data_IF_045189322825
#
_entry.id   IF_045189322825
#
_cell.length_a   1.000
_cell.length_b   1.000
_cell.length_c   1.000
_cell.angle_alpha   90.00
_cell.angle_beta   90.00
_cell.angle_gamma   90.00
#
_symmetry.space_group_name_H-M   'P 1'
#
loop_
_entity.id
_entity.type
_entity.pdbx_description
1 polymer ?
#
# COMPACT_ATOMS: atom_id res chain seq x y z
N UNK A 1 -12.38 4.93 5.20
CA UNK A 1 -12.18 4.47 6.33
C UNK A 1 -10.84 3.76 6.40
N UNK A 2 -9.35 4.67 6.80
CA UNK A 2 -8.40 4.34 7.05
C UNK A 2 -8.04 3.11 7.99
N UNK A 3 -6.95 2.20 7.38
CA UNK A 3 -6.46 0.78 7.66
C UNK A 3 -5.73 0.76 7.79
N UNK A 4 -4.66 0.76 8.99
CA UNK A 4 -3.09 0.43 9.09
C UNK A 4 -2.91 -1.41 8.32
N UNK A 5 -1.55 -1.35 7.54
CA UNK A 5 -1.12 -2.79 6.68
C UNK A 5 0.30 -2.38 6.43
N UNK A 6 0.68 -3.70 5.84
CA UNK A 6 2.40 -3.70 6.25
C UNK A 6 2.27 -4.90 4.96
N UNK A 7 3.18 -4.10 4.49
CA UNK A 7 3.66 -4.98 3.04
C UNK A 7 3.94 -5.99 3.41
N UNK A 8 3.97 -7.24 2.47
CA UNK A 8 4.22 -8.32 2.47
C UNK A 8 5.26 -8.81 1.02
N UNK A 9 5.14 -7.87 0.27
CA UNK A 9 6.52 -8.09 -0.64
C UNK A 9 6.32 -6.59 -1.48
N UNK A 10 8.04 -6.71 -2.04
CA UNK A 10 8.53 -5.51 -2.25
C UNK A 10 7.18 -5.17 -3.44
N UNK A 11 7.45 -3.86 -3.84
CA UNK A 11 6.60 -3.24 -5.01
C UNK A 11 7.36 -2.02 -5.56
N UNK A 12 7.22 -1.74 -6.99
CA UNK A 12 7.77 -0.92 -8.05
C UNK A 12 6.67 -0.52 -8.71
N UNK A 13 7.22 1.03 -8.93
CA UNK A 13 6.55 1.29 -10.21
C UNK A 13 7.01 3.12 -10.97
N UNK A 14 6.11 3.41 -11.55
CA UNK A 14 6.75 4.76 -12.20
C UNK A 14 7.25 5.91 -10.74
N UNK A 15 6.24 5.43 -9.86
CA UNK A 15 6.73 6.81 -8.56
C UNK A 15 7.13 6.63 -7.64
N UNK A 16 8.27 4.74 -7.85
CA UNK A 16 9.29 4.69 -6.73
C UNK A 16 9.04 3.15 -6.34
N UNK A 17 9.39 3.11 -5.65
CA UNK A 17 9.59 1.88 -4.78
C UNK A 17 8.72 1.53 -3.52
N UNK A 18 8.08 0.01 -2.98
CA UNK A 18 7.68 0.01 -1.52
C UNK A 18 8.32 -1.05 -1.12
N UNK A 19 9.08 -1.77 0.34
CA UNK A 19 9.60 -2.84 0.21
C UNK A 19 8.92 -3.43 1.40
N UNK A 20 8.86 -4.82 1.18
CA UNK A 20 8.61 -5.87 2.42
C UNK A 20 8.86 -5.26 4.00
N UNK A 21 7.87 -5.05 4.29
CA UNK A 21 7.52 -4.72 5.85
C UNK A 21 7.60 -3.17 6.26
N UNK A 22 7.48 -2.77 4.84
CA UNK A 22 6.92 -1.30 5.11
C UNK A 22 5.19 -1.32 5.43
N UNK A 23 5.18 0.02 6.75
CA UNK A 23 4.33 0.47 7.07
C UNK A 23 3.47 1.36 6.25
N UNK A 24 2.32 1.03 5.99
CA UNK A 24 1.26 1.26 5.05
C UNK A 24 -0.06 2.25 5.90
N UNK A 25 -0.74 2.95 4.91
CA UNK A 25 -1.87 3.12 5.71
C UNK A 25 -2.96 2.60 4.47
N UNK A 26 -4.03 1.81 4.69
CA UNK A 26 -5.03 1.99 3.12
C UNK A 26 -5.69 2.40 3.51
N UNK A 27 -6.08 3.80 2.11
CA UNK A 27 -7.46 5.19 2.32
C UNK A 27 -8.46 3.94 1.78
N UNK A 28 -8.56 3.61 0.72
CA UNK A 28 -10.02 3.03 0.03
C UNK A 28 -9.09 2.17 -1.06
N UNK A 29 -10.26 1.98 -2.07
CA UNK A 29 -10.02 1.05 -3.44
C UNK A 29 -9.73 2.00 -4.62
N UNK A 30 -8.62 1.72 -5.40
CA UNK A 30 -8.39 2.40 -7.00
C UNK A 30 -9.00 1.69 -7.98
N UNK A 31 -8.92 2.02 -8.99
CA UNK A 31 -9.46 1.35 -10.12
C UNK A 31 -8.28 -0.27 -10.45
N UNK A 32 -9.71 -0.80 -11.30
CA UNK A 32 -9.27 -2.12 -11.38
C UNK A 32 -8.47 -3.50 -10.48
N UNK A 33 -9.57 -2.45 -9.53
CA UNK A 33 -9.37 -3.87 -7.97
C UNK A 33 -7.91 -3.71 -7.21
N UNK A 34 -7.03 -2.51 -7.42
CA UNK A 34 -6.22 -2.07 -6.57
C UNK A 34 -6.35 -1.31 -5.34
N UNK A 35 -5.42 -1.14 -4.45
CA UNK A 35 -5.73 -0.55 -3.22
C UNK A 35 -4.94 1.34 -3.53
N UNK A 36 -5.61 2.10 -2.47
CA UNK A 36 -4.79 3.31 -2.45
C UNK A 36 -4.28 3.12 -0.89
N UNK A 37 -2.53 2.97 -0.84
CA UNK A 37 -1.69 3.38 0.23
C UNK A 37 -1.36 4.42 0.56
N UNK A 38 -1.23 5.15 1.57
CA UNK A 38 -0.15 5.85 2.14
C UNK A 38 0.81 5.54 2.68
N UNK A 39 2.06 5.83 2.89
CA UNK A 39 3.48 5.33 3.19
C UNK A 39 3.66 6.53 4.35
N UNK A 40 4.50 6.01 5.33
CA UNK A 40 4.73 7.14 6.26
C UNK A 40 5.36 8.68 5.69
N UNK A 41 5.86 8.53 4.44
CA UNK A 41 6.54 9.45 4.06
C UNK A 41 5.21 10.71 3.60
N UNK A 42 3.95 10.34 3.37
CA UNK A 42 2.98 10.98 2.73
C UNK A 42 3.15 10.74 1.07
N UNK A 43 4.07 9.14 0.87
CA UNK A 43 3.87 8.99 -0.78
C UNK A 43 2.52 8.41 -0.61
N UNK A 44 2.00 8.66 -1.56
CA UNK A 44 0.86 7.97 -2.52
C UNK A 44 0.42 6.51 -3.19
N UNK A 45 0.43 5.46 -3.33
CA UNK A 45 0.61 4.34 -4.18
C UNK A 45 -0.60 3.83 -4.26
N UNK A 46 -1.02 3.20 -5.44
CA UNK A 46 -1.78 2.26 -5.84
C UNK A 46 -1.41 0.79 -6.27
N UNK A 47 -1.72 0.26 -5.38
CA UNK A 47 -1.03 -1.29 -5.32
C UNK A 47 -1.96 -2.56 -5.09
N UNK A 48 -1.49 -3.84 -5.49
CA UNK A 48 -2.86 -4.76 -5.29
C UNK A 48 -2.79 -5.01 -3.96
N UNK A 49 -3.67 -5.48 -3.93
CA UNK A 49 -4.02 -5.91 -2.28
C UNK A 49 -3.61 -7.14 -1.87
N UNK A 50 -2.70 -8.00 -2.76
CA UNK A 50 -2.52 -9.18 -2.55
C UNK A 50 -1.28 -9.27 -1.99
N UNK A 51 -0.85 -7.96 -1.42
CA UNK A 51 0.80 -8.05 -1.51
C UNK A 51 0.74 -7.14 0.19
N UNK A 52 -0.47 -6.88 0.73
CA UNK A 52 -0.32 -6.24 1.74
C UNK A 52 -1.50 -6.87 2.80
N UNK A 53 -1.21 -6.79 3.82
CA UNK A 53 -1.69 -7.54 5.21
C UNK A 53 -1.86 -6.67 6.17
N UNK A 54 -3.42 -6.71 6.68
CA UNK A 54 -3.81 -6.00 7.46
C UNK A 54 -3.57 -6.20 9.36
N UNK A 55 -3.10 -4.95 9.59
CA UNK A 55 -2.60 -4.96 11.05
C UNK A 55 -3.91 -4.39 11.99
N UNK A 56 -4.49 -4.54 12.06
CA UNK A 56 -5.83 -4.58 12.78
C UNK A 56 -5.65 -3.32 13.07
#
# INVERSE_FOLDING_TARGET
MKQKAILIKDFYNDKGALHRGEKVVIEGKAAEGFIRVVTGTGAVYNIPPHIVKKTA
#
